data_IF_948932033437
#
_entry.id   IF_948932033437
#
_cell.length_a   1.000
_cell.length_b   1.000
_cell.length_c   1.000
_cell.angle_alpha   90.00
_cell.angle_beta   90.00
_cell.angle_gamma   90.00
#
_symmetry.space_group_name_H-M   'P 1'
#
loop_
_entity.id
_entity.type
_entity.pdbx_description
1 polymer ?
#
# COMPACT_ATOMS: atom_id res chain seq x y z
N UNK A 1 -12.42 -17.51 14.67
CA UNK A 1 -12.86 -16.10 14.27
C UNK A 1 -11.96 -15.04 14.41
N UNK A 2 -11.43 -14.48 13.38
CA UNK A 2 -10.35 -13.58 13.76
C UNK A 2 -10.72 -12.38 13.51
N UNK A 3 -11.25 -11.26 14.18
CA UNK A 3 -11.50 -9.54 13.57
C UNK A 3 -10.38 -9.18 13.15
N UNK A 4 -10.43 -9.11 11.77
CA UNK A 4 -9.16 -7.90 11.06
C UNK A 4 -10.12 -6.71 11.11
N UNK A 5 -9.20 -5.89 11.55
CA UNK A 5 -9.49 -4.85 11.53
C UNK A 5 -8.90 -4.29 9.83
N UNK A 6 -9.92 -4.45 9.10
CA UNK A 6 -9.96 -3.90 7.08
C UNK A 6 -9.71 -2.58 7.41
N UNK A 7 -8.74 -1.79 7.24
CA UNK A 7 -8.95 -0.60 6.67
C UNK A 7 -9.47 0.07 5.38
N UNK A 8 -10.57 0.71 5.41
CA UNK A 8 -11.39 0.58 3.76
C UNK A 8 -10.40 1.63 2.92
N UNK A 9 -10.14 1.34 2.25
CA UNK A 9 -10.13 2.45 0.51
C UNK A 9 -9.42 4.09 0.59
N UNK A 10 -7.89 3.96 0.19
CA UNK A 10 -7.12 4.48 -0.11
C UNK A 10 -7.25 4.86 -1.27
N UNK A 11 -8.47 5.21 -1.97
CA UNK A 11 -8.24 5.56 -3.74
C UNK A 11 -8.38 4.35 -4.65
N UNK A 12 -9.01 3.81 -4.29
CA UNK A 12 -9.14 2.50 -5.82
C UNK A 12 -9.54 1.04 -5.11
N UNK A 13 -9.39 0.76 -3.91
CA UNK A 13 -9.96 -0.25 -3.44
C UNK A 13 -8.64 -0.93 -2.21
N UNK A 14 -7.72 -0.28 -1.76
CA UNK A 14 -6.63 -1.15 -1.74
C UNK A 14 -6.72 -1.11 0.00
N UNK A 15 -6.57 -2.62 0.65
CA UNK A 15 -6.71 -2.97 1.41
C UNK A 15 -5.43 -3.54 2.28
N UNK A 16 -4.84 -3.10 3.84
CA UNK A 16 -4.14 -3.56 4.77
C UNK A 16 -4.54 -5.21 4.65
N UNK A 17 -3.86 -6.01 3.90
CA UNK A 17 -3.58 -7.28 3.97
C UNK A 17 -4.30 -8.21 5.23
N UNK A 18 -4.36 -9.08 4.93
CA UNK A 18 -4.10 -9.79 6.35
C UNK A 18 -2.86 -10.63 6.38
N UNK A 19 -2.08 -10.48 7.45
CA UNK A 19 -0.76 -11.68 7.75
C UNK A 19 -1.03 -13.04 6.97
N UNK A 20 -2.08 -13.61 6.91
CA UNK A 20 -2.22 -15.19 6.01
C UNK A 20 -2.16 -14.58 4.80
N UNK A 21 -2.80 -14.22 3.93
CA UNK A 21 -3.29 -13.69 2.79
C UNK A 21 -2.06 -13.28 1.83
N UNK A 22 -0.86 -12.14 2.69
CA UNK A 22 -0.22 -11.62 2.00
C UNK A 22 1.29 -12.69 1.98
N UNK A 23 0.95 -13.62 2.99
CA UNK A 23 2.03 -15.00 3.18
C UNK A 23 1.90 -15.41 1.73
N UNK A 24 0.48 -16.01 1.72
CA UNK A 24 0.24 -16.62 0.48
C UNK A 24 0.32 -16.15 -0.58
N UNK A 25 0.55 -14.80 -0.90
CA UNK A 25 0.41 -13.80 -2.42
C UNK A 25 2.08 -13.99 -2.45
N UNK A 26 2.91 -14.24 -1.16
CA UNK A 26 4.24 -13.91 -1.49
C UNK A 26 4.81 -15.53 -2.22
N UNK A 27 3.88 -16.43 -1.66
CA UNK A 27 4.09 -17.97 -2.09
C UNK A 27 3.91 -18.10 -3.63
N UNK A 28 2.74 -17.49 -4.16
CA UNK A 28 2.41 -17.43 -5.00
C UNK A 28 2.96 -16.56 -6.11
N UNK A 29 3.96 -15.63 -5.76
CA UNK A 29 4.41 -14.68 -6.84
C UNK A 29 3.73 -13.74 -7.12
N UNK A 30 2.32 -13.48 -6.70
CA UNK A 30 1.67 -12.10 -7.04
C UNK A 30 2.25 -11.31 -7.11
N UNK A 31 3.14 -10.73 -6.31
CA UNK A 31 3.76 -9.66 -5.91
C UNK A 31 4.81 -9.60 -6.11
N UNK A 32 5.86 -8.16 -6.61
CA UNK A 32 7.13 -8.38 -6.38
C UNK A 32 7.78 -8.29 -4.72
N UNK A 33 8.71 -9.48 -4.86
CA UNK A 33 9.55 -9.21 -3.58
C UNK A 33 10.48 -8.25 -3.44
N UNK A 34 11.05 -7.70 -4.34
CA UNK A 34 12.02 -6.53 -4.64
C UNK A 34 12.05 -5.54 -5.66
N UNK A 35 12.57 -4.33 -5.45
CA UNK A 35 12.60 -3.19 -6.07
C UNK A 35 14.04 -2.99 -6.09
N UNK A 36 14.84 -3.45 -7.29
CA UNK A 36 16.39 -3.06 -7.64
C UNK A 36 16.60 -4.26 -6.70
N UNK A 37 17.89 -3.74 -5.60
CA UNK A 37 18.40 -4.39 -4.83
C UNK A 37 17.74 -4.46 -3.32
N UNK A 38 16.29 -3.77 -3.29
CA UNK A 38 15.40 -3.53 -1.83
C UNK A 38 14.76 -4.43 -1.75
N UNK A 39 14.56 -5.55 -1.09
CA UNK A 39 13.94 -6.49 -0.43
C UNK A 39 12.72 -5.73 0.25
N UNK A 40 11.80 -6.13 -0.87
CA UNK A 40 9.84 -5.45 -0.43
C UNK A 40 8.96 -6.81 0.06
N UNK A 41 7.99 -5.82 0.86
CA UNK A 41 6.74 -6.79 0.58
C UNK A 41 5.27 -6.00 0.05
N UNK A 42 4.82 -6.50 0.24
CA UNK A 42 2.83 -6.02 -0.45
C UNK A 42 2.36 -6.01 1.19
N UNK A 43 1.95 -4.54 1.64
CA UNK A 43 0.75 -4.12 2.27
C UNK A 43 -0.28 -3.82 2.25
N UNK A 44 -0.24 -3.21 1.36
CA UNK A 44 -2.17 -3.59 0.74
C UNK A 44 -1.72 -3.38 -0.83
N UNK A 45 -3.76 -3.96 -1.99
CA UNK A 45 -3.43 -4.20 -2.95
C UNK A 45 -5.24 -4.20 -2.86
N UNK A 46 -5.38 -3.56 -4.81
CA UNK A 46 -6.97 -3.04 -4.89
C UNK A 46 -7.29 -4.28 -5.95
N UNK A 47 -6.61 -5.74 -5.83
CA UNK A 47 -6.96 -6.84 -6.11
C UNK A 47 -7.26 -6.64 -7.48
N UNK A 48 -6.80 -5.58 -8.81
CA UNK A 48 -6.34 -5.41 -10.03
C UNK A 48 -5.39 -5.90 -10.00
N UNK A 49 -4.10 -6.27 -9.13
CA UNK A 49 -2.88 -6.49 -9.57
C UNK A 49 -2.40 -5.00 -9.41
N UNK A 50 -2.73 -3.96 -8.65
CA UNK A 50 -1.63 -3.10 -8.05
C UNK A 50 -1.13 -3.43 -6.47
N UNK A 51 -0.52 -3.51 -6.60
CA UNK A 51 -0.02 -3.23 -4.99
C UNK A 51 0.71 -1.64 -3.85
N UNK A 52 0.71 -1.30 -2.87
CA UNK A 52 1.66 -0.96 -1.81
C UNK A 52 2.37 -1.79 -1.45
N UNK A 53 3.96 -1.96 -1.90
CA UNK A 53 5.29 -2.19 -0.99
C UNK A 53 5.76 -0.96 -0.21
N UNK A 54 6.26 -2.01 1.06
CA UNK A 54 7.22 -1.45 1.91
C UNK A 54 8.58 -2.18 1.98
N UNK A 55 9.81 -1.46 2.77
CA UNK A 55 10.88 -2.63 2.77
C UNK A 55 10.42 -3.36 3.88
N UNK A 56 10.87 -4.47 4.61
CA UNK A 56 10.38 -5.54 5.36
C UNK A 56 11.46 -5.13 6.33
N UNK A 57 12.10 -4.18 6.50
CA UNK A 57 12.94 -4.16 7.71
C UNK A 57 12.96 -2.83 8.82
N UNK A 58 12.65 -1.63 8.14
CA UNK A 58 12.67 -1.02 8.52
C UNK A 58 11.51 -0.06 8.39
N UNK A 59 11.62 1.62 9.09
CA UNK A 59 10.30 2.69 8.71
C UNK A 59 10.70 3.13 7.38
N UNK A 60 11.45 2.12 6.50
CA UNK A 60 11.51 2.53 4.99
C UNK A 60 10.44 2.93 3.97
N UNK A 61 10.61 2.98 2.85
CA UNK A 61 9.89 4.13 1.61
C UNK A 61 8.83 2.84 1.64
N UNK A 62 7.17 3.77 1.29
CA UNK A 62 6.69 3.02 0.38
C UNK A 62 6.06 3.34 -0.49
N UNK A 63 6.12 2.42 -1.92
CA UNK A 63 5.87 2.06 -3.10
C UNK A 63 5.06 2.14 -3.47
N UNK A 64 4.07 2.37 -4.64
CA UNK A 64 2.61 2.31 -5.30
C UNK A 64 3.70 1.42 -6.82
N UNK A 65 3.16 0.17 -6.65
CA UNK A 65 3.49 -0.67 -7.85
C UNK A 65 2.38 -0.63 -8.75
N UNK A 66 2.93 -0.06 -10.41
CA UNK A 66 1.68 -0.10 -11.44
C UNK A 66 1.61 -1.14 -11.79
N UNK A 67 1.14 -2.43 -11.75
CA UNK A 67 1.19 -3.41 -12.56
C UNK A 67 0.65 -3.63 -14.08
N UNK A 68 -0.31 -2.52 -13.97
CA UNK A 68 -0.52 -2.55 -15.98
C UNK A 68 0.53 -2.12 -16.73
N UNK A 69 1.20 -0.90 -15.77
CA UNK A 69 2.46 -0.51 -16.90
C UNK A 69 3.87 -0.40 -16.10
N UNK A 70 4.15 -1.73 -15.23
CA UNK A 70 5.20 -2.75 -14.58
C UNK A 70 6.12 -1.53 -14.29
N UNK A 71 5.28 -0.19 -13.01
CA UNK A 71 6.18 0.53 -12.55
C UNK A 71 6.37 0.60 -10.83
N UNK A 72 7.05 1.81 -10.97
CA UNK A 72 7.24 1.75 -8.92
C UNK A 72 6.82 3.60 -8.59
N UNK A 73 6.18 4.38 -7.90
CA UNK A 73 5.94 5.12 -7.96
C UNK A 73 6.48 5.21 -5.98
N UNK A 74 7.25 6.21 -5.28
CA UNK A 74 7.41 6.39 -4.42
C UNK A 74 7.08 7.35 -4.01
N UNK A 75 5.74 6.88 -2.92
CA UNK A 75 4.64 7.62 -2.38
C UNK A 75 5.24 8.18 -0.99
N UNK A 76 6.29 7.36 0.03
CA UNK A 76 6.71 8.24 0.70
C UNK A 76 8.19 7.50 1.43
N UNK A 77 8.71 8.92 2.23
CA UNK A 77 10.38 8.03 2.71
C UNK A 77 9.96 6.87 3.76
N UNK A 78 8.83 7.16 4.51
CA UNK A 78 8.56 6.21 5.53
C UNK A 78 7.40 5.80 5.26
N UNK A 79 7.43 4.34 6.20
CA UNK A 79 6.14 3.84 6.44
C UNK A 79 5.56 4.51 7.25
N UNK A 80 5.45 5.61 8.74
CA UNK A 80 4.89 6.09 9.47
C UNK A 80 4.51 7.50 8.38
N UNK A 81 5.06 7.91 7.74
CA UNK A 81 4.94 9.37 6.85
C UNK A 81 4.03 9.24 6.24
N UNK A 82 3.66 7.73 4.94
CA UNK A 82 2.79 7.14 4.37
C UNK A 82 1.38 7.03 5.12
N UNK A 83 1.60 6.23 6.42
CA UNK A 83 0.35 6.06 7.46
C UNK A 83 -0.48 7.83 7.68
N UNK A 84 0.86 9.07 8.11
CA UNK A 84 0.12 9.94 8.44
C UNK A 84 -0.40 10.46 7.29
N UNK A 85 -0.30 10.74 5.47
CA UNK A 85 -0.99 11.08 4.42
C UNK A 85 -2.37 10.65 3.83
N UNK A 86 -2.09 8.91 4.53
CA UNK A 86 -3.44 8.51 4.84
C UNK A 86 -4.49 9.31 5.20
N UNK A 87 -4.10 9.36 6.52
CA UNK A 87 -5.05 10.24 7.72
C UNK A 87 -5.34 11.42 7.13
N UNK A 88 -4.53 12.28 6.35
CA UNK A 88 -4.66 13.31 5.76
C UNK A 88 -5.94 13.13 4.63
N UNK A 89 -5.57 12.09 3.79
CA UNK A 89 -6.79 11.85 2.65
C UNK A 89 -7.64 11.92 3.60
N UNK A 90 -7.74 11.10 4.61
CA UNK A 90 -8.85 11.11 5.10
C UNK A 90 -9.94 12.16 5.55
N UNK A 91 -9.12 12.92 6.19
CA UNK A 91 -9.44 14.04 6.63
C UNK A 91 -10.19 14.95 5.55
N UNK A 92 -9.31 15.29 4.60
CA UNK A 92 -9.54 16.08 3.24
C UNK A 92 -10.34 15.29 2.81
N UNK A 93 -10.63 14.37 2.48
CA UNK A 93 -11.81 13.68 1.81
C UNK A 93 -13.35 14.34 2.85
N UNK A 94 -13.35 14.11 4.69
CA UNK A 94 -14.11 14.27 4.94
C UNK A 94 -14.72 15.24 5.45
N UNK A 95 -14.01 16.52 5.29
CA UNK A 95 -14.13 17.95 5.26
C UNK A 95 -14.83 18.42 3.53
N UNK A 96 -14.66 17.67 2.69
CA UNK A 96 -15.19 17.56 1.26
C UNK A 96 -14.14 18.34 0.41
N UNK A 97 -12.61 18.56 0.41
CA UNK A 97 -11.84 19.51 0.39
C UNK A 97 -11.72 18.85 -1.31
N UNK A 98 -12.02 19.81 -2.22
CA UNK A 98 -11.81 19.34 -3.89
C UNK A 98 -10.85 20.17 -4.28
N UNK A 99 -9.69 20.46 -3.74
CA UNK A 99 -8.60 21.20 -4.04
C UNK A 99 -7.06 19.96 -3.62
N UNK A 100 -7.90 19.11 -2.43
CA UNK A 100 -6.89 18.36 -2.06
C UNK A 100 -6.43 17.13 -3.35
N UNK A 101 -5.11 16.76 -3.28
CA UNK A 101 -4.58 15.77 -3.95
C UNK A 101 -4.52 14.85 -3.40
N UNK A 102 -5.05 13.54 -4.06
CA UNK A 102 -4.56 12.38 -2.91
C UNK A 102 -4.07 11.49 -3.86
N UNK A 103 -3.86 10.27 -3.29
CA UNK A 103 -2.62 9.65 -3.50
C UNK A 103 -3.21 8.52 -4.58
#
# INVERSE_FOLDING_TARGET
MHDSVSAPDIHNGYFIGDTSALTRSIQRGDFPTAIGSTSVFSIGSDGGGNAFLTQSDDNGPVWKWRNDIGDYLQLSDTFIGFLGRVADDFDAYSRGDERWQFM
#
